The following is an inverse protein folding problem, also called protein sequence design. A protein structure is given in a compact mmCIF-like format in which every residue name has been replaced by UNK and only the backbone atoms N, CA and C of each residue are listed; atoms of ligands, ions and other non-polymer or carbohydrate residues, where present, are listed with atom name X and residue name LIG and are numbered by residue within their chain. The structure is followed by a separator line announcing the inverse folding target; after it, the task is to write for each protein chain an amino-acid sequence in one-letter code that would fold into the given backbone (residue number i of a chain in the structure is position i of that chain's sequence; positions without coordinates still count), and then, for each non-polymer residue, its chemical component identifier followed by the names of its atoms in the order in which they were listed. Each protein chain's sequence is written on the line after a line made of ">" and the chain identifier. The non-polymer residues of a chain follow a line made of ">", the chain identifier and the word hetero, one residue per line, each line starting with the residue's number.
data_IF_888633092283
#
_entry.id   IF_888633092283
#
_cell.length_a   1.000
_cell.length_b   1.000
_cell.length_c   1.000
_cell.angle_alpha   90.00
_cell.angle_beta   90.00
_cell.angle_gamma   90.00
#
_symmetry.space_group_name_H-M   'P 1'
#
loop_
_entity.id
_entity.type
_entity.pdbx_description
1 polymer ?
#
# COMPACT_ATOMS: atom_id res chain seq x y z
N UNK A 1 6.29 69.12 -10.57
CA UNK A 1 5.93 68.14 -9.39
C UNK A 1 5.51 66.73 -10.02
N UNK A 2 6.78 65.86 -9.45
CA UNK A 2 6.27 64.70 -10.27
C UNK A 2 5.05 63.79 -9.91
N UNK A 3 4.49 62.86 -10.55
CA UNK A 3 3.18 62.32 -10.25
C UNK A 3 3.42 61.07 -10.59
N UNK A 4 3.36 59.87 -9.66
CA UNK A 4 3.62 58.36 -9.70
C UNK A 4 2.88 57.93 -9.04
N UNK A 5 1.70 57.18 -8.67
CA UNK A 5 1.66 55.73 -7.96
C UNK A 5 0.57 55.00 -8.66
N UNK A 6 0.53 53.45 -9.09
CA UNK A 6 1.06 52.14 -8.36
C UNK A 6 0.94 51.12 -9.12
N UNK A 7 1.44 50.46 -9.11
CA UNK A 7 1.45 48.58 -9.38
C UNK A 7 -0.09 48.38 -8.16
N UNK A 8 -1.38 47.55 -9.24
CA UNK A 8 -1.80 46.00 -8.77
C UNK A 8 -3.19 45.48 -9.13
N UNK A 9 -3.21 44.61 -9.85
CA UNK A 9 -3.87 43.49 -10.14
C UNK A 9 -5.80 43.97 -10.49
N UNK A 10 -6.06 42.76 -11.05
CA UNK A 10 -7.49 42.52 -11.65
C UNK A 10 -8.34 42.29 -10.67
N UNK A 11 -10.15 42.64 -11.18
CA UNK A 11 -10.62 41.25 -11.03
C UNK A 11 -11.84 40.77 -11.84
N UNK A 12 -11.27 39.53 -12.31
CA UNK A 12 -12.56 38.30 -12.79
C UNK A 12 -13.90 38.82 -13.00
N UNK A 13 -14.90 37.71 -13.67
CA UNK A 13 -15.38 36.48 -13.58
C UNK A 13 -15.45 35.11 -14.23
N UNK A 14 -15.09 34.41 -14.41
CA UNK A 14 -15.90 33.48 -15.72
C UNK A 14 -15.75 31.76 -15.25
N UNK A 15 -16.51 31.40 -14.24
CA UNK A 15 -16.91 30.17 -13.70
C UNK A 15 -17.64 29.12 -14.32
N UNK A 16 -16.77 27.92 -14.78
CA UNK A 16 -17.67 27.33 -15.11
C UNK A 16 -16.63 25.63 -14.91
N UNK A 17 -17.09 24.75 -14.27
CA UNK A 17 -17.29 23.22 -14.09
C UNK A 17 -16.34 22.84 -12.81
N UNK A 18 -16.53 23.48 -11.79
CA UNK A 18 -16.83 22.18 -10.90
C UNK A 18 -17.03 20.95 -11.07
N UNK A 19 -16.38 20.10 -11.31
CA UNK A 19 -16.69 18.94 -11.21
C UNK A 19 -15.58 18.28 -9.93
N UNK A 20 -16.10 16.97 -9.01
CA UNK A 20 -15.05 16.45 -8.03
C UNK A 20 -13.68 15.71 -8.92
N UNK A 21 -12.66 16.58 -8.51
CA UNK A 21 -10.95 15.86 -9.32
C UNK A 21 -11.14 15.53 -7.61
N UNK A 22 -11.34 14.41 -7.15
CA UNK A 22 -11.41 12.98 -6.23
C UNK A 22 -9.68 12.71 -7.25
N UNK A 23 -8.96 13.16 -7.19
CA UNK A 23 -7.27 12.85 -7.47
C UNK A 23 -6.95 12.42 -6.60
N UNK A 24 -7.11 11.30 -6.37
CA UNK A 24 -6.85 9.93 -5.69
C UNK A 24 -5.42 10.40 -4.67
N UNK A 25 -5.51 10.27 -3.51
CA UNK A 25 -3.67 10.87 -3.35
C UNK A 25 -3.10 9.64 -2.98
N UNK A 26 -2.13 9.58 -3.46
CA UNK A 26 -0.70 8.58 -3.50
C UNK A 26 -0.51 8.59 -1.49
N UNK A 27 -1.41 7.16 -1.53
CA UNK A 27 -0.62 6.49 -0.60
C UNK A 27 0.72 6.29 0.09
N UNK A 28 1.22 7.02 1.01
CA UNK A 28 2.36 6.72 1.38
C UNK A 28 2.42 5.22 2.09
N UNK A 29 3.57 4.36 1.78
CA UNK A 29 3.39 3.11 2.37
C UNK A 29 4.71 3.13 3.14
N UNK A 30 4.84 3.28 4.23
CA UNK A 30 6.16 2.98 5.43
C UNK A 30 6.24 1.63 5.93
N UNK A 31 7.56 1.18 6.36
CA UNK A 31 8.02 0.37 7.04
C UNK A 31 7.39 0.24 8.40
N UNK A 32 7.10 -0.93 8.92
CA UNK A 32 6.29 -0.96 10.14
C UNK A 32 6.60 -0.14 11.51
N UNK A 33 5.92 0.30 12.06
CA UNK A 33 6.36 1.02 13.37
C UNK A 33 6.93 2.60 12.98
N UNK A 34 6.34 3.40 11.40
CA UNK A 34 6.38 4.54 10.96
C UNK A 34 7.43 4.41 10.47
N UNK A 35 8.53 3.57 9.98
CA UNK A 35 9.72 3.76 9.40
C UNK A 35 9.51 4.07 7.84
N UNK A 36 10.70 3.78 7.30
CA UNK A 36 11.24 4.90 6.13
C UNK A 36 9.98 4.47 5.11
N UNK A 37 10.14 5.46 4.12
CA UNK A 37 8.61 4.90 3.14
C UNK A 37 9.41 4.09 1.89
N UNK A 38 8.80 3.10 2.17
CA UNK A 38 9.14 1.76 1.08
C UNK A 38 8.37 1.86 -0.32
N UNK A 39 7.15 2.33 -0.36
CA UNK A 39 6.83 2.42 -1.48
C UNK A 39 5.62 3.41 -1.58
N UNK A 40 5.01 3.72 -2.90
CA UNK A 40 4.25 4.76 -3.01
C UNK A 40 3.44 4.06 -3.65
N UNK A 41 1.57 4.00 -3.18
CA UNK A 41 0.55 3.62 -3.91
C UNK A 41 -0.06 4.75 -4.20
N UNK A 42 -0.52 4.58 -5.65
CA UNK A 42 -1.52 5.30 -6.59
C UNK A 42 -2.58 4.65 -6.80
N UNK A 43 -3.25 4.80 -5.89
CA UNK A 43 -4.69 4.03 -5.89
C UNK A 43 -5.74 4.36 -7.70
N UNK A 44 -5.61 5.61 -8.11
CA UNK A 44 -6.03 5.76 -9.40
C UNK A 44 -5.80 5.06 -10.50
N UNK A 45 -4.25 5.49 -10.38
CA UNK A 45 -3.86 4.52 -11.71
C UNK A 45 -3.42 2.92 -11.60
N UNK A 46 -3.26 2.43 -9.98
CA UNK A 46 -2.94 1.56 -10.04
C UNK A 46 -1.72 0.90 -9.75
N UNK A 47 -0.94 1.70 -9.20
CA UNK A 47 0.66 2.26 -9.57
C UNK A 47 1.17 1.94 -8.34
N UNK A 48 1.97 0.70 -7.99
CA UNK A 48 3.13 0.64 -6.86
C UNK A 48 4.37 0.89 -6.94
N UNK A 49 5.12 2.01 -6.96
CA UNK A 49 6.15 2.66 -6.93
C UNK A 49 6.87 2.39 -4.91
N UNK A 50 7.75 0.98 -5.95
CA UNK A 50 8.51 1.10 -4.33
C UNK A 50 10.26 1.45 -4.37
N UNK A 51 10.94 2.33 -3.59
CA UNK A 51 12.22 2.66 -3.69
C UNK A 51 13.11 1.68 -4.45
N UNK A 52 13.70 2.61 -4.93
CA UNK A 52 15.30 2.28 -5.95
C UNK A 52 14.45 1.29 -6.75
N UNK A 53 13.40 0.52 -7.11
CA UNK A 53 12.33 -0.14 -8.03
C UNK A 53 12.10 0.54 -8.77
N UNK A 54 11.61 -0.37 -10.28
CA UNK A 54 10.68 0.21 -11.53
C UNK A 54 9.04 -0.39 -10.43
N UNK A 55 8.29 0.91 -11.26
CA UNK A 55 6.98 0.84 -10.36
C UNK A 55 6.14 -0.71 -11.13
N UNK A 56 5.29 -1.25 -10.33
CA UNK A 56 4.39 -2.29 -10.79
C UNK A 56 3.19 -1.98 -10.72
N UNK A 57 2.68 -2.19 -12.07
CA UNK A 57 1.22 -1.97 -12.64
C UNK A 57 0.26 -2.65 -11.75
N UNK A 58 -0.46 -2.47 -10.61
CA UNK A 58 -1.71 -3.39 -10.34
C UNK A 58 -2.48 -3.43 -11.10
N UNK A 59 -2.93 -4.86 -12.10
CA UNK A 59 -3.54 -5.46 -13.36
C UNK A 59 -3.74 -6.66 -12.94
N UNK A 60 -4.68 -7.34 -14.07
CA UNK A 60 -4.20 -8.99 -14.11
C UNK A 60 -3.03 -9.67 -14.28
N UNK A 61 -2.22 -9.10 -14.86
CA UNK A 61 -0.76 -9.59 -14.66
C UNK A 61 -0.15 -9.64 -13.62
N UNK A 62 -0.44 -9.02 -13.03
CA UNK A 62 0.48 -8.65 -11.78
C UNK A 62 -0.14 -9.98 -10.35
N UNK A 63 0.93 -10.69 -9.94
CA UNK A 63 0.53 -11.41 -8.68
C UNK A 63 0.97 -10.28 -7.55
N UNK A 64 -0.15 -11.01 -6.92
CA UNK A 64 -0.24 -10.69 -5.00
C UNK A 64 0.29 -11.55 -4.08
N UNK A 65 1.26 -11.87 -3.03
CA UNK A 65 1.55 -12.92 -2.14
C UNK A 65 2.00 -12.27 -0.81
N UNK A 66 1.75 -12.83 0.25
CA UNK A 66 2.15 -12.65 0.97
C UNK A 66 3.52 -13.66 1.57
N UNK A 67 4.02 -13.38 2.16
CA UNK A 67 5.48 -14.49 2.72
C UNK A 67 5.61 -13.46 3.95
N UNK A 68 5.92 -15.21 4.95
CA UNK A 68 5.98 -14.78 6.27
C UNK A 68 7.82 -15.31 6.54
N UNK A 69 8.74 -14.99 6.97
CA UNK A 69 10.14 -15.26 7.58
C UNK A 69 10.62 -14.91 8.68
N UNK A 70 11.43 -15.32 9.51
CA UNK A 70 12.08 -15.18 10.67
C UNK A 70 11.16 -13.73 11.31
N UNK A 71 9.76 -13.96 11.66
CA UNK A 71 8.38 -13.53 12.41
C UNK A 71 8.75 -12.40 11.70
N UNK A 72 8.86 -11.99 10.53
CA UNK A 72 8.39 -10.28 9.90
C UNK A 72 7.50 -11.26 8.18
N UNK A 73 6.29 -10.17 8.28
CA UNK A 73 5.25 -10.71 7.15
C UNK A 73 5.78 -9.47 6.22
N UNK A 74 5.33 -10.13 4.57
CA UNK A 74 5.35 -8.97 3.78
C UNK A 74 4.85 -9.43 2.40
N UNK A 75 4.03 -8.34 2.17
CA UNK A 75 3.58 -8.18 0.67
C UNK A 75 4.35 -8.15 -0.42
N UNK A 76 4.29 -9.05 -1.07
CA UNK A 76 5.28 -9.26 -2.83
C UNK A 76 4.41 -9.01 -3.89
N UNK A 77 4.59 -8.44 -4.43
CA UNK A 77 3.31 -7.77 -6.24
C UNK A 77 4.27 -8.28 -6.79
N UNK A 78 4.44 -9.05 -8.09
CA UNK A 78 5.38 -9.00 -8.93
C UNK A 78 3.96 -8.70 -10.29
N UNK A 79 4.76 -7.87 -11.19
CA UNK A 79 4.42 -7.62 -12.56
C UNK A 79 4.79 -8.63 -13.49
N UNK A 80 4.57 -8.10 -14.33
CA UNK A 80 4.40 -9.64 -15.58
C UNK A 80 6.01 -9.49 -16.20
N UNK A 81 6.66 -8.61 -16.23
CA UNK A 81 7.73 -7.65 -16.33
C UNK A 81 8.97 -8.55 -15.50
N UNK A 82 9.89 -9.48 -15.35
CA UNK A 82 10.92 -9.91 -14.58
C UNK A 82 11.43 -9.30 -13.71
N UNK A 83 11.72 -7.85 -13.89
CA UNK A 83 12.25 -6.49 -12.78
C UNK A 83 10.97 -6.09 -12.02
N UNK A 84 9.96 -5.97 -12.64
CA UNK A 84 8.67 -5.17 -12.41
C UNK A 84 8.49 -5.95 -10.64
N UNK A 85 8.91 -5.55 -9.57
CA UNK A 85 8.53 -6.28 -8.16
C UNK A 85 8.64 -5.00 -7.14
N UNK A 86 7.80 -5.20 -6.38
CA UNK A 86 7.24 -4.24 -5.06
C UNK A 86 7.28 -5.41 -3.91
N UNK A 87 8.05 -4.67 -2.70
CA UNK A 87 7.98 -5.62 -1.55
C UNK A 87 7.64 -4.36 -0.59
N UNK A 88 6.35 -5.23 -0.04
CA UNK A 88 6.15 -3.79 1.50
C UNK A 88 5.94 -5.05 2.83
N UNK A 89 6.93 -4.07 4.00
CA UNK A 89 7.05 -4.75 4.65
C UNK A 89 5.44 -4.46 5.63
N UNK A 90 4.63 -5.78 5.95
CA UNK A 90 3.55 -5.49 6.67
C UNK A 90 3.77 -5.95 8.44
N UNK A 91 4.57 -6.48 8.32
CA UNK A 91 4.66 -7.21 10.18
C UNK A 91 5.82 -7.45 10.59
N UNK A 92 6.51 -6.98 11.54
CA UNK A 92 7.74 -7.14 11.93
C UNK A 92 7.47 -7.40 13.45
N UNK A 93 7.87 -8.12 13.67
CA UNK A 93 7.85 -9.19 15.24
C UNK A 93 9.14 -9.61 15.95
N UNK A 94 10.25 -9.37 15.95
CA UNK A 94 11.52 -9.51 16.85
C UNK A 94 11.51 -9.39 18.13
N UNK A 95 11.92 -9.76 19.08
CA UNK A 95 12.60 -9.88 20.51
C UNK A 95 12.84 -8.23 20.64
N UNK A 96 11.92 -7.62 21.36
CA UNK A 96 11.90 -6.12 21.97
C UNK A 96 11.41 -5.45 20.61
N UNK A 97 10.65 -5.73 19.81
CA UNK A 97 9.96 -5.38 18.73
C UNK A 97 9.17 -5.19 17.99
N UNK A 98 8.12 -4.72 18.12
CA UNK A 98 6.80 -5.54 17.63
C UNK A 98 6.53 -3.96 16.56
N UNK A 99 6.01 -4.05 15.34
CA UNK A 99 5.34 -3.20 14.59
C UNK A 99 4.85 -3.66 13.43
N UNK A 100 3.47 -3.16 13.05
CA UNK A 100 2.85 -3.12 12.08
C UNK A 100 2.78 -2.28 10.83
N UNK A 101 2.29 -1.67 9.69
CA UNK A 101 1.81 -1.40 8.39
C UNK A 101 0.59 -0.91 9.29
N UNK A 102 0.26 0.46 9.24
CA UNK A 102 -1.23 1.19 10.08
C UNK A 102 -2.15 0.66 8.93
N UNK A 103 -3.70 0.71 9.61
CA UNK A 103 -4.59 -0.17 9.33
C UNK A 103 -5.06 0.53 7.65
N UNK A 104 -5.17 1.88 7.84
CA UNK A 104 -5.40 2.96 6.78
C UNK A 104 -4.56 2.24 5.16
N UNK A 105 -2.98 1.91 5.72
CA UNK A 105 -2.31 1.76 4.30
C UNK A 105 -2.59 0.66 3.89
N UNK A 106 -2.93 -0.77 5.31
CA UNK A 106 -3.67 -1.96 4.98
C UNK A 106 -5.14 -2.21 3.89
N UNK A 107 -5.75 -1.20 4.45
CA UNK A 107 -6.74 -1.03 3.24
C UNK A 107 -6.86 -0.58 2.21
N UNK A 108 -6.39 0.65 1.95
CA UNK A 108 -5.55 1.03 0.41
C UNK A 108 -4.69 -0.02 -0.33
N UNK A 109 -4.40 -1.01 0.45
CA UNK A 109 -3.60 -2.17 -0.35
C UNK A 109 -4.62 -2.68 -0.85
N UNK A 110 -5.24 -3.27 0.35
CA UNK A 110 -6.35 -4.24 0.06
C UNK A 110 -7.22 -3.57 -1.32
N UNK A 111 -7.80 -2.49 -1.34
CA UNK A 111 -8.78 -2.22 -2.41
C UNK A 111 -7.96 -1.60 -3.57
N UNK A 112 -7.17 -0.69 -3.82
CA UNK A 112 -5.80 -0.83 -4.42
C UNK A 112 -5.90 -2.70 -5.40
N UNK A 113 -5.63 -3.75 -4.91
CA UNK A 113 -5.56 -4.68 -4.93
C UNK A 113 -6.69 -5.52 -5.91
N UNK A 114 -7.63 -5.60 -5.02
CA UNK A 114 -9.04 -5.75 -5.15
C UNK A 114 -9.52 -4.83 -7.10
N UNK A 115 -9.67 -3.78 -6.93
CA UNK A 115 -10.27 -2.64 -7.79
C UNK A 115 -9.69 -3.09 -9.29
N UNK A 116 -8.58 -3.24 -8.85
CA UNK A 116 -7.24 -3.65 -10.42
C UNK A 116 -7.22 -5.19 -10.74
N UNK A 117 -8.12 -5.78 -10.14
CA UNK A 117 -8.15 -7.47 -10.11
C UNK A 117 -6.77 -8.37 -9.87
N UNK A 118 -5.59 -7.85 -9.37
CA UNK A 118 -4.27 -8.77 -9.36
C UNK A 118 -4.86 -10.04 -9.01
N UNK A 119 -3.80 -10.68 -9.77
CA UNK A 119 -3.58 -12.10 -9.74
C UNK A 119 -3.42 -12.69 -7.66
N UNK A 120 -4.03 -13.55 -7.29
CA UNK A 120 -3.96 -14.04 -5.91
C UNK A 120 -4.39 -12.93 -5.01
N UNK A 121 -5.03 -11.76 -5.41
CA UNK A 121 -5.39 -10.73 -4.66
C UNK A 121 -7.07 -11.54 -3.57
N UNK A 122 -7.78 -12.39 -4.40
CA UNK A 122 -8.80 -13.31 -3.41
C UNK A 122 -8.16 -13.82 -1.90
N UNK A 123 -7.01 -14.25 -2.04
CA UNK A 123 -6.29 -14.88 -0.94
C UNK A 123 -5.51 -13.76 0.04
N UNK A 124 -5.11 -12.72 -0.17
CA UNK A 124 -3.94 -11.45 -0.11
C UNK A 124 -4.81 -10.53 0.83
N UNK A 125 -6.35 -10.04 -0.17
CA UNK A 125 -7.21 -8.98 0.49
C UNK A 125 -8.10 -9.15 2.14
N UNK A 126 -8.71 -10.31 2.16
CA UNK A 126 -9.22 -10.87 3.35
C UNK A 126 -8.03 -11.11 4.31
N UNK A 127 -6.85 -10.81 4.27
CA UNK A 127 -5.52 -10.97 5.05
C UNK A 127 -5.43 -9.40 5.86
N UNK A 128 -5.48 -8.31 4.42
CA UNK A 128 -4.86 -7.38 5.17
C UNK A 128 -6.18 -6.72 5.57
N UNK A 129 -7.39 -7.19 5.00
CA UNK A 129 -8.77 -5.93 5.51
C UNK A 129 -8.89 -6.84 7.19
N UNK A 130 -8.66 -7.98 7.39
CA UNK A 130 -8.64 -9.13 8.52
C UNK A 130 -7.66 -8.15 9.78
N UNK A 131 -5.93 -7.56 9.04
CA UNK A 131 -5.21 -7.22 9.65
C UNK A 131 -5.04 -6.17 10.73
N UNK A 132 -5.85 -5.26 8.94
CA UNK A 132 -6.64 -3.60 9.24
C UNK A 132 -8.03 -3.70 10.72
N UNK A 133 -8.42 -4.45 10.71
CA UNK A 133 -10.12 -4.70 11.65
C UNK A 133 -9.17 -5.01 12.90
N UNK A 134 -8.14 -6.21 13.33
CA UNK A 134 -7.80 -6.59 14.09
C UNK A 134 -7.04 -5.13 15.09
N UNK A 135 -6.20 -4.48 14.04
CA UNK A 135 -5.22 -3.53 15.01
C UNK A 135 -6.28 -2.51 15.28
N UNK A 136 -7.64 -1.79 14.51
CA UNK A 136 -8.22 -0.95 14.65
C UNK A 136 -9.07 -1.43 16.28
N UNK A 137 -9.39 -2.47 16.43
CA UNK A 137 -9.71 -3.02 17.28
C UNK A 137 -8.82 -3.15 18.74
N UNK A 138 -7.68 -2.76 18.54
CA UNK A 138 -7.00 -2.62 19.51
C UNK A 138 -6.40 -3.98 19.99
N UNK A 139 -6.37 -4.59 18.70
CA UNK A 139 -5.90 -6.02 19.14
C UNK A 139 -3.96 -6.30 19.43
N UNK A 140 -3.62 -7.33 19.96
CA UNK A 140 -2.19 -7.10 19.85
C UNK A 140 -1.30 -7.99 18.74
N UNK A 141 -0.37 -7.13 18.68
CA UNK A 141 0.19 -7.72 17.48
C UNK A 141 0.87 -9.12 17.29
N UNK A 142 1.03 -9.96 17.94
CA UNK A 142 1.42 -11.20 18.46
C UNK A 142 0.74 -12.00 17.99
N UNK A 143 -0.94 -11.68 18.15
CA UNK A 143 -1.98 -12.80 18.02
C UNK A 143 -2.84 -12.23 16.82
N UNK A 144 -2.26 -11.14 16.26
CA UNK A 144 -2.41 -10.32 14.80
C UNK A 144 -2.83 -11.76 13.77
N UNK A 145 -4.10 -11.64 12.52
CA UNK A 145 -3.96 -11.90 11.54
C UNK A 145 -2.76 -12.80 10.59
N UNK A 146 -1.61 -11.71 10.57
CA UNK A 146 -0.62 -11.72 9.53
C UNK A 146 0.49 -12.35 10.69
N UNK A 147 0.21 -12.18 12.37
CA UNK A 147 1.09 -13.23 13.04
C UNK A 147 0.95 -14.94 12.80
N UNK A 148 -0.26 -14.93 12.65
CA UNK A 148 -0.46 -16.46 12.41
C UNK A 148 0.64 -17.12 11.53
N UNK A 149 0.92 -16.42 10.50
CA UNK A 149 1.86 -16.62 9.39
C UNK A 149 3.52 -17.11 10.01
N UNK A 150 3.78 -16.25 10.90
CA UNK A 150 4.65 -16.54 11.31
C UNK A 150 5.26 -17.79 12.16
N UNK A 151 3.87 -18.02 13.06
CA UNK A 151 4.16 -19.38 13.89
C UNK A 151 4.10 -20.66 12.55
N UNK A 152 3.28 -20.83 11.61
CA UNK A 152 3.18 -22.01 10.80
C UNK A 152 4.47 -22.32 10.10
N UNK A 153 5.43 -22.18 10.61
CA UNK A 153 6.62 -22.28 9.26
C UNK A 153 6.97 -21.66 8.19
N UNK A 154 8.14 -21.89 8.12
CA UNK A 154 8.88 -21.16 6.87
C UNK A 154 8.11 -21.57 5.80
N UNK A 155 7.63 -20.46 4.86
CA UNK A 155 6.91 -20.69 3.67
C UNK A 155 6.11 -19.61 2.98
N UNK A 156 5.92 -19.35 2.03
CA UNK A 156 5.02 -18.68 0.58
C UNK A 156 3.42 -19.31 0.71
N UNK A 157 3.07 -18.81 2.00
CA UNK A 157 1.50 -19.22 2.08
C UNK A 157 0.26 -18.52 0.96
N UNK A 158 0.87 -17.65 0.23
CA UNK A 158 -0.24 -17.03 -0.90
C UNK A 158 0.20 -17.53 -2.23
N UNK A 159 1.48 -17.80 -2.55
CA UNK A 159 2.01 -18.55 -3.67
C UNK A 159 0.72 -19.97 -3.51
N UNK A 160 -0.56 -19.77 -3.99
CA UNK A 160 -0.67 -21.43 -4.81
C UNK A 160 -0.35 -21.17 -6.31
N UNK A 161 0.56 -21.98 -6.79
CA UNK A 161 0.81 -22.27 -8.22
C UNK A 161 0.12 -22.77 -8.20
N UNK A 162 0.03 -23.20 -9.80
CA UNK A 162 -1.08 -24.26 -10.58
C UNK A 162 -2.49 -24.25 -10.49
N UNK A 163 -2.80 -23.45 -11.97
CA UNK A 163 -3.29 -24.21 -12.86
C UNK A 163 -3.37 -23.44 -14.64
#
# INVERSE_FOLDING_TARGET
>A
ALHVPAFAREPGPGSAADGPETAGAVVVLRSPGNGPVVARLDPADGTLAADGRRPVRLDGRATATVTAWRRRVSLHVRGPLRATRARVPLLDLRAGHEATTSPASLRALADALAAHRVRAAGTVVPQLRAQAAHLEAGGPLPVSPLAAHTRGGDGVLAALPDL
#
